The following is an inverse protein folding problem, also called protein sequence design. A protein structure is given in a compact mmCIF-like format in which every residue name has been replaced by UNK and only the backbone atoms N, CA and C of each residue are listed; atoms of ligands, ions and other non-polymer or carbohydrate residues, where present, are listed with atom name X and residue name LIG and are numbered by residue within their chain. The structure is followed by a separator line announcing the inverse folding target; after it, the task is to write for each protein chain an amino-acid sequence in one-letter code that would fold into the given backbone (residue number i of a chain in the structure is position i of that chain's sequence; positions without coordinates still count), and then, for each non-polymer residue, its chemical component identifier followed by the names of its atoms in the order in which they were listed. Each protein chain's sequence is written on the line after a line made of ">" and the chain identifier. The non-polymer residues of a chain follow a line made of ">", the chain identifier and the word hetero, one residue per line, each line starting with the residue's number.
data_IF_201822604355
#
_entry.id   IF_201822604355
#
_cell.length_a   1.000
_cell.length_b   1.000
_cell.length_c   1.000
_cell.angle_alpha   90.00
_cell.angle_beta   90.00
_cell.angle_gamma   90.00
#
_symmetry.space_group_name_H-M   'P 1'
#
loop_
_entity.id
_entity.type
_entity.pdbx_description
1 polymer ?
#
# COMPACT_ATOMS: atom_id res chain seq x y z
N UNK A 1 -8.63 16.81 5.24
CA UNK A 1 -8.04 15.70 5.95
C UNK A 1 -8.70 15.08 4.12
N UNK A 2 -8.35 14.52 3.45
CA UNK A 2 -8.94 13.53 2.46
C UNK A 2 -9.70 12.13 3.27
N UNK A 3 -10.49 11.83 2.71
CA UNK A 3 -11.50 10.67 2.61
C UNK A 3 -11.28 9.90 1.52
N UNK A 4 -11.21 8.40 1.18
CA UNK A 4 -11.94 7.65 0.32
C UNK A 4 -13.42 7.60 0.52
N UNK A 5 -13.69 7.95 -1.11
CA UNK A 5 -15.63 7.26 -1.16
C UNK A 5 -15.30 6.03 -1.26
N UNK A 6 -16.59 5.63 -1.25
CA UNK A 6 -17.02 3.99 -1.52
C UNK A 6 -16.46 3.40 -2.19
N UNK A 7 -16.52 3.94 -3.67
CA UNK A 7 -16.59 3.55 -4.57
C UNK A 7 -14.49 3.36 -4.70
N UNK A 8 -14.28 4.27 -4.65
CA UNK A 8 -12.57 4.20 -4.54
C UNK A 8 -12.46 3.21 -3.05
N UNK A 9 -12.71 3.01 -2.20
CA UNK A 9 -12.47 2.13 -1.30
C UNK A 9 -12.79 0.39 -1.71
N UNK A 10 -14.08 0.57 -2.46
CA UNK A 10 -14.16 -0.70 -2.92
C UNK A 10 -12.95 -1.14 -4.08
N UNK A 11 -12.90 -0.25 -5.12
CA UNK A 11 -11.53 -0.79 -5.54
C UNK A 11 -10.54 -0.84 -5.17
N UNK A 12 -9.57 0.05 -3.90
CA UNK A 12 -8.63 -0.52 -3.40
C UNK A 12 -9.08 -2.03 -2.87
N UNK A 13 -9.93 -2.60 -2.38
CA UNK A 13 -10.72 -3.73 -1.29
C UNK A 13 -10.70 -4.97 -2.29
N UNK A 14 -10.65 -4.78 -3.53
CA UNK A 14 -11.40 -5.59 -4.72
C UNK A 14 -9.82 -6.49 -5.66
N UNK A 15 -8.98 -7.27 -4.54
CA UNK A 15 -7.91 -7.52 -5.07
C UNK A 15 -6.80 -7.00 -5.86
N UNK A 16 -7.39 -5.70 -6.45
CA UNK A 16 -6.38 -5.23 -7.84
C UNK A 16 -4.78 -5.11 -7.31
N UNK A 17 -3.69 -4.65 -8.14
CA UNK A 17 -2.10 -4.67 -7.78
C UNK A 17 -2.22 -3.04 -7.70
N UNK A 18 -1.43 -2.64 -7.01
CA UNK A 18 -1.73 -1.52 -6.51
C UNK A 18 0.28 -1.24 -7.02
N UNK A 19 0.71 0.07 -7.17
CA UNK A 19 1.41 0.86 -7.18
C UNK A 19 2.18 1.62 -6.38
N UNK A 20 3.53 1.70 -5.54
CA UNK A 20 3.52 2.67 -4.70
C UNK A 20 4.81 3.74 -4.75
N UNK A 21 4.97 4.62 -4.98
CA UNK A 21 6.08 5.57 -4.83
C UNK A 21 6.50 6.10 -3.51
N UNK A 22 7.83 5.54 -3.30
CA UNK A 22 8.33 6.41 -2.17
C UNK A 22 9.59 7.19 -2.76
N UNK A 23 10.52 7.57 -1.97
CA UNK A 23 11.28 9.01 -2.46
C UNK A 23 12.65 8.43 -1.97
N UNK A 24 13.66 8.33 -2.77
CA UNK A 24 14.71 8.17 -3.10
C UNK A 24 15.73 9.32 -2.39
N UNK A 25 17.04 9.16 -2.14
CA UNK A 25 17.94 9.87 -1.59
C UNK A 25 18.26 11.39 -2.31
N UNK A 26 17.94 11.13 -3.37
CA UNK A 26 18.17 12.31 -4.40
C UNK A 26 16.80 12.79 -5.05
N UNK A 27 16.02 12.28 -4.32
CA UNK A 27 14.68 13.15 -4.76
C UNK A 27 13.64 12.03 -5.83
N UNK A 28 14.04 11.74 -6.09
CA UNK A 28 13.56 10.34 -7.15
C UNK A 28 12.66 9.22 -6.67
N UNK A 29 11.16 9.18 -7.44
CA UNK A 29 10.23 7.87 -6.71
C UNK A 29 11.17 7.37 -7.34
N UNK A 30 10.87 6.06 -6.55
CA UNK A 30 10.89 4.43 -6.50
C UNK A 30 9.83 3.96 -6.04
N UNK A 31 9.86 3.00 -7.37
CA UNK A 31 8.22 2.13 -7.56
C UNK A 31 8.23 0.62 -7.10
N UNK A 32 7.30 0.38 -6.33
CA UNK A 32 6.98 -1.03 -6.75
C UNK A 32 5.40 -1.58 -6.65
N UNK A 33 5.22 -3.08 -7.08
CA UNK A 33 4.25 -3.27 -7.00
C UNK A 33 3.97 -3.97 -5.73
N UNK A 34 2.54 -3.89 -4.97
CA UNK A 34 2.50 -4.15 -3.71
C UNK A 34 0.90 -4.76 -3.64
N UNK A 35 0.68 -5.87 -3.05
CA UNK A 35 -0.98 -5.72 -2.26
C UNK A 35 -1.56 -4.81 -1.32
N UNK A 36 -2.87 -4.62 -1.32
CA UNK A 36 -3.48 -3.56 -0.32
C UNK A 36 -4.23 -3.79 0.12
N UNK A 37 -4.89 -2.86 1.50
CA UNK A 37 -6.59 -2.63 1.67
C UNK A 37 -6.26 -2.00 2.17
N UNK A 38 -7.76 -1.17 2.51
CA UNK A 38 -8.45 -0.22 3.53
C UNK A 38 -8.19 -0.51 4.49
N UNK A 39 -8.30 0.61 5.74
CA UNK A 39 -8.62 0.29 7.10
C UNK A 39 -8.98 2.07 7.56
N UNK A 40 -10.61 1.87 7.15
CA UNK A 40 -10.45 3.26 7.35
C UNK A 40 -10.25 4.09 5.65
N UNK A 41 -10.19 5.18 6.35
CA UNK A 41 -9.56 6.20 4.92
C UNK A 41 -7.80 5.44 4.67
N UNK A 42 -7.21 5.02 5.71
CA UNK A 42 -6.02 4.53 5.27
C UNK A 42 -5.82 3.53 4.30
N UNK A 43 -4.68 3.46 3.37
CA UNK A 43 -4.56 2.27 2.65
C UNK A 43 -3.16 1.50 3.95
N UNK A 44 -3.19 0.20 3.62
CA UNK A 44 -1.96 -0.74 4.38
C UNK A 44 -1.54 -1.57 3.33
N UNK A 45 -0.36 -1.22 3.59
CA UNK A 45 0.45 -2.78 2.72
C UNK A 45 1.69 -3.06 3.82
N UNK A 46 1.91 -4.41 3.44
CA UNK A 46 3.19 -5.00 4.15
C UNK A 46 4.86 -5.02 2.90
N UNK A 47 5.63 -4.37 4.13
CA UNK A 47 6.92 -4.81 3.41
C UNK A 47 7.73 -5.46 4.58
N UNK A 48 9.03 -5.43 4.51
CA UNK A 48 9.84 -5.66 4.99
C UNK A 48 11.13 -5.00 5.64
N UNK A 49 11.82 -5.17 6.52
CA UNK A 49 12.67 -3.96 7.44
C UNK A 49 13.64 -4.21 6.30
N UNK A 50 14.27 -3.26 5.95
CA UNK A 50 16.00 -3.02 5.30
C UNK A 50 15.66 -3.26 3.54
N UNK A 51 14.30 -3.42 3.36
CA UNK A 51 13.89 -2.98 1.72
C UNK A 51 13.66 -1.53 1.20
N UNK A 52 14.47 -1.47 0.66
CA UNK A 52 14.34 -0.12 -0.24
C UNK A 52 13.19 1.12 0.16
N UNK A 53 11.44 0.51 0.45
CA UNK A 53 10.65 1.43 0.44
C UNK A 53 10.58 1.45 1.82
N UNK A 54 11.12 0.54 2.34
CA UNK A 54 11.12 0.57 4.29
C UNK A 54 12.13 1.79 4.55
N UNK A 55 13.33 1.92 3.93
CA UNK A 55 14.48 2.75 4.34
C UNK A 55 14.42 4.43 3.73
N UNK A 56 13.82 4.31 2.41
CA UNK A 56 12.98 5.44 1.99
C UNK A 56 11.95 6.28 3.15
N UNK A 57 11.01 5.39 3.19
CA UNK A 57 9.64 5.47 4.29
C UNK A 57 10.40 6.27 5.87
N UNK A 58 11.53 5.58 6.19
CA UNK A 58 12.06 6.00 7.60
C UNK A 58 12.83 7.44 6.95
N UNK A 59 13.18 8.04 6.08
CA UNK A 59 13.89 9.12 5.76
C UNK A 59 12.81 9.91 5.59
N UNK A 60 11.89 9.71 4.95
CA UNK A 60 10.79 10.42 4.11
C UNK A 60 9.45 9.82 3.99
N UNK A 61 8.62 10.50 4.61
CA UNK A 61 7.34 9.04 5.18
C UNK A 61 6.25 9.35 3.86
N UNK A 62 6.51 10.32 3.06
CA UNK A 62 5.85 10.37 1.61
C UNK A 62 5.63 9.19 1.10
N UNK A 63 4.36 8.79 0.65
CA UNK A 63 3.95 7.75 0.12
C UNK A 63 2.87 8.32 -0.97
N UNK A 64 2.56 7.56 -2.13
CA UNK A 64 1.76 7.86 -3.09
C UNK A 64 1.52 6.38 -3.57
N UNK A 65 0.01 5.96 -3.65
CA UNK A 65 -0.17 4.57 -3.97
C UNK A 65 -1.22 4.96 -5.11
N UNK A 66 -1.14 4.25 -6.59
CA UNK A 66 -2.59 3.99 -7.86
C UNK A 66 -2.25 2.91 -7.22
N UNK A 67 -4.13 2.64 -7.17
CA UNK A 67 -5.10 1.48 -7.58
C UNK A 67 -5.67 1.48 -8.79
N UNK A 68 -5.49 0.41 -9.99
CA UNK A 68 -6.70 0.94 -10.67
C UNK A 68 -7.38 -0.76 -11.36
N UNK A 69 -8.73 -0.64 -11.74
CA UNK A 69 -9.18 -1.76 -12.32
C UNK A 69 -8.37 -2.18 -13.62
N UNK A 70 -8.00 -3.94 -13.52
CA UNK A 70 -7.63 -4.48 -14.58
C UNK A 70 -8.26 -4.73 -15.59
N UNK A 71 -9.63 -4.78 -15.42
CA UNK A 71 -10.78 -4.79 -16.30
C UNK A 71 -10.92 -3.12 -17.13
N UNK A 72 -10.64 -2.77 -16.84
CA UNK A 72 -11.00 -1.18 -16.93
C UNK A 72 -10.03 0.00 -16.60
N UNK A 73 -8.82 -0.25 -16.74
CA UNK A 73 -7.72 0.63 -16.41
C UNK A 73 -7.95 2.24 -16.89
N UNK A 74 -9.28 2.96 -17.08
CA UNK A 74 -9.22 4.35 -16.73
C UNK A 74 -10.53 4.26 -15.57
N UNK A 75 -10.18 3.59 -14.93
CA UNK A 75 -10.94 3.19 -13.30
C UNK A 75 -9.67 3.21 -12.51
N UNK A 76 -9.65 4.23 -11.54
CA UNK A 76 -8.17 4.26 -10.41
C UNK A 76 -8.45 5.70 -9.45
N UNK A 77 -7.72 5.29 -8.76
CA UNK A 77 -7.69 5.67 -7.38
C UNK A 77 -6.26 6.04 -7.19
N UNK A 78 -6.02 7.44 -6.81
CA UNK A 78 -4.53 7.99 -6.22
C UNK A 78 -4.54 8.28 -4.72
N UNK A 79 -3.88 7.88 -4.05
CA UNK A 79 -3.49 8.48 -2.93
C UNK A 79 -2.51 8.78 -2.48
N UNK A 80 -2.45 10.16 -1.86
CA UNK A 80 -0.99 10.80 -1.80
C UNK A 80 -1.00 11.28 -0.17
N UNK A 81 -0.48 10.81 0.69
CA UNK A 81 -0.24 10.81 1.85
C UNK A 81 0.87 10.80 2.58
N UNK A 82 0.74 10.25 3.80
CA UNK A 82 2.61 10.66 4.67
C UNK A 82 1.71 8.37 5.62
N UNK A 83 3.25 7.79 5.19
CA UNK A 83 3.49 6.62 5.74
C UNK A 83 3.48 6.60 7.30
N UNK A 84 3.02 5.85 8.55
CA UNK A 84 3.43 5.57 9.19
C UNK A 84 3.37 3.55 9.66
N UNK A 85 4.94 3.68 9.93
CA UNK A 85 5.39 2.28 9.71
C UNK A 85 5.19 1.51 11.47
N UNK A 86 4.76 0.50 11.20
CA UNK A 86 4.07 -0.33 12.73
C UNK A 86 4.86 -1.83 12.11
N UNK A 87 5.66 -2.34 13.31
CA UNK A 87 6.03 -4.06 13.38
C UNK A 87 4.97 -4.53 13.13
N UNK A 88 5.12 -5.27 12.85
CA UNK A 88 3.81 -7.05 12.46
C UNK A 88 4.85 -8.15 12.62
N UNK A 89 5.12 -8.71 14.22
CA UNK A 89 5.76 -9.77 14.49
C UNK A 89 5.10 -10.88 14.19
N UNK A 90 3.65 -11.02 14.27
CA UNK A 90 2.95 -12.10 13.89
C UNK A 90 2.43 -12.13 12.47
N UNK A 91 3.45 -11.41 11.53
CA UNK A 91 2.76 -11.22 10.46
C UNK A 91 1.30 -11.11 9.78
N UNK A 92 0.80 -10.51 10.70
CA UNK A 92 -0.42 -10.74 10.36
C UNK A 92 -1.05 -9.64 9.42
N UNK A 93 -0.57 -8.62 8.66
CA UNK A 93 -1.07 -8.03 7.58
C UNK A 93 -0.82 -8.28 6.31
N UNK A 94 0.78 -9.68 6.30
CA UNK A 94 1.18 -10.30 4.76
C UNK A 94 -0.01 -11.51 4.77
N UNK A 95 0.00 -12.38 5.67
CA UNK A 95 -0.74 -13.23 5.68
C UNK A 95 -2.32 -12.95 5.07
N UNK A 96 -3.18 -11.91 5.64
CA UNK A 96 -4.29 -11.29 5.68
C UNK A 96 -4.43 -10.94 4.18
N UNK A 97 -3.71 -10.64 3.55
CA UNK A 97 -3.22 -10.02 2.06
C UNK A 97 -3.10 -11.33 1.20
N UNK A 98 -1.95 -12.14 1.78
CA UNK A 98 -2.47 -13.61 0.66
C UNK A 98 -3.34 -14.05 0.60
N UNK A 99 -3.79 -14.22 1.75
CA UNK A 99 -5.48 -14.88 1.76
C UNK A 99 -6.49 -14.23 0.70
N UNK A 100 -6.39 -12.94 0.52
CA UNK A 100 -7.20 -12.02 -0.11
C UNK A 100 -6.85 -12.15 -1.77
N UNK A 101 -5.07 -12.23 -2.00
CA UNK A 101 -4.73 -11.82 -3.76
C UNK A 101 -4.83 -13.25 -3.83
N UNK A 102 -3.99 -14.51 -2.69
CA UNK A 102 -3.86 -15.83 -3.59
C UNK A 102 -4.45 -16.69 -2.67
N UNK A 103 -5.17 -16.80 -1.70
CA UNK A 103 -6.25 -17.87 -1.12
C UNK A 103 -5.81 -18.83 -0.45
N UNK A 104 -4.51 -18.42 -0.03
CA UNK A 104 -3.18 -19.33 0.86
C UNK A 104 -2.41 -18.61 1.55
N UNK A 105 -1.69 -19.32 2.96
CA UNK A 105 -0.95 -18.51 3.66
C UNK A 105 0.25 -18.18 2.92
N UNK A 106 0.71 -16.98 3.59
CA UNK A 106 2.04 -16.14 3.01
C UNK A 106 3.11 -17.03 3.33
N UNK A 107 3.64 -17.72 2.23
CA UNK A 107 5.34 -18.13 2.23
C UNK A 107 6.36 -17.31 2.57
N UNK A 108 6.74 -16.47 4.12
CA UNK A 108 7.78 -15.65 3.91
C UNK A 108 8.82 -16.24 4.42
N UNK A 109 10.51 -15.73 4.13
CA UNK A 109 11.52 -16.46 4.75
C UNK A 109 11.46 -15.97 5.79
N UNK A 110 11.97 -17.33 7.16
CA UNK A 110 11.92 -16.70 8.50
C UNK A 110 12.64 -15.39 9.27
N UNK A 111 13.67 -15.03 8.42
CA UNK A 111 14.39 -13.90 8.91
C UNK A 111 13.43 -12.55 8.82
N UNK A 112 12.77 -12.69 7.83
CA UNK A 112 12.26 -11.22 7.31
C UNK A 112 11.47 -10.84 8.84
N UNK A 113 11.39 -9.60 8.97
CA UNK A 113 10.83 -8.75 10.11
C UNK A 113 9.63 -7.73 9.06
N UNK A 114 8.55 -8.01 9.22
CA UNK A 114 7.50 -7.73 8.48
C UNK A 114 7.05 -5.91 9.53
N UNK A 115 6.59 -5.22 8.43
CA UNK A 115 6.37 -3.66 8.56
C UNK A 115 4.99 -3.75 7.78
N UNK A 116 4.23 -3.46 9.37
CA UNK A 116 2.57 -2.74 7.95
C UNK A 116 2.96 -0.75 7.93
N UNK A 117 3.08 -0.88 6.40
CA UNK A 117 2.74 0.09 6.13
C UNK A 117 1.78 0.94 6.36
N UNK A 118 0.99 2.49 7.16
CA UNK A 118 -0.17 2.84 6.86
C UNK A 118 0.10 4.03 6.34
N UNK A 119 -0.70 4.66 5.20
CA UNK A 119 -0.90 5.87 4.25
C UNK A 119 -1.98 6.35 4.97
N UNK A 120 -2.32 7.28 5.35
CA UNK A 120 -2.70 8.38 5.46
C UNK A 120 -2.79 9.11 4.75
N UNK A 121 -4.18 9.54 3.87
CA UNK A 121 -4.08 10.60 2.89
C UNK A 121 -4.36 11.74 3.20
N UNK A 122 -3.56 12.80 2.51
CA UNK A 122 -3.33 13.88 2.20
C UNK A 122 -4.87 14.22 1.24
N UNK A 123 -4.17 13.66 0.03
CA UNK A 123 -4.91 13.62 -1.02
C UNK A 123 -5.36 12.53 -1.97
N UNK A 124 -6.57 12.38 -2.50
CA UNK A 124 -7.31 11.14 -3.07
C UNK A 124 -7.70 12.22 -4.43
N UNK A 125 -7.29 11.31 -5.23
CA UNK A 125 -7.69 11.57 -6.67
C UNK A 125 -8.29 9.96 -7.08
N UNK A 126 -9.84 10.73 -7.57
CA UNK A 126 -10.44 9.76 -8.37
C UNK A 126 -10.34 9.80 -9.83
N UNK A 127 -10.94 8.42 -10.51
CA UNK A 127 -10.97 8.78 -12.02
C UNK A 127 -12.02 7.79 -12.32
N UNK A 128 -13.40 8.31 -12.73
CA UNK A 128 -14.11 7.17 -13.27
C UNK A 128 -14.60 6.33 -12.18
N UNK A 129 -14.80 7.04 -11.04
CA UNK A 129 -15.71 6.19 -9.72
C UNK A 129 -16.18 7.01 -9.24
#
# INVERSE_FOLDING_TARGET
>A
MAHLTPAARALIDAPEFATVATIEPDGQPQLSVIWVKTDGDDVLFSTVAGRRKHTNLLRDPRATVIVYSRTDPGRYVEVRGHAVLVDDPDKSLINELSHRYEGIDFQDAPGNQRVIVRVTPAKVVTREL
#
